data_IF_347037750199
#
_entry.id   IF_347037750199
#
_cell.length_a   1.000
_cell.length_b   1.000
_cell.length_c   1.000
_cell.angle_alpha   90.00
_cell.angle_beta   90.00
_cell.angle_gamma   90.00
#
_symmetry.space_group_name_H-M   'P 1'
#
loop_
_entity.id
_entity.type
_entity.pdbx_description
1 polymer ?
#
# COMPACT_ATOMS: atom_id res chain seq x y z
N UNK A 1 29.53 36.42 -22.79
CA UNK A 1 28.19 35.20 -23.16
C UNK A 1 28.71 33.93 -22.19
N UNK A 2 29.85 33.39 -21.92
CA UNK A 2 30.43 31.61 -21.49
C UNK A 2 29.56 31.77 -19.63
N UNK A 3 29.27 33.11 -18.94
CA UNK A 3 29.13 33.10 -18.11
C UNK A 3 27.27 32.87 -17.85
N UNK A 4 26.75 33.82 -19.40
CA UNK A 4 25.12 33.78 -19.09
C UNK A 4 24.67 32.26 -19.40
N UNK A 5 25.08 31.94 -19.86
CA UNK A 5 25.12 30.27 -20.32
C UNK A 5 24.91 29.02 -18.82
N UNK A 6 26.28 29.52 -17.91
CA UNK A 6 26.35 28.64 -17.23
C UNK A 6 24.90 28.78 -16.07
N UNK A 7 24.33 30.42 -15.56
CA UNK A 7 23.19 30.63 -14.60
C UNK A 7 22.24 30.23 -15.50
N UNK A 8 21.73 29.62 -16.83
CA UNK A 8 20.58 29.02 -17.04
C UNK A 8 20.71 27.51 -16.83
N UNK A 9 21.40 26.93 -16.81
CA UNK A 9 21.79 25.54 -16.34
C UNK A 9 21.20 24.59 -14.82
N UNK A 10 21.49 26.12 -13.61
CA UNK A 10 21.16 25.83 -12.71
C UNK A 10 19.48 25.86 -12.08
N UNK A 11 18.75 26.32 -13.57
CA UNK A 11 17.19 26.63 -13.50
C UNK A 11 16.66 25.29 -13.42
N UNK A 12 17.03 24.32 -13.87
CA UNK A 12 16.52 23.35 -15.10
C UNK A 12 16.35 22.12 -13.81
N UNK A 13 16.86 22.08 -12.47
CA UNK A 13 17.03 21.23 -11.31
C UNK A 13 16.36 21.28 -10.37
N UNK A 14 15.26 22.08 -10.53
CA UNK A 14 14.14 22.22 -8.74
C UNK A 14 13.46 20.70 -9.80
N UNK A 15 13.93 19.82 -9.70
CA UNK A 15 13.04 18.38 -9.24
C UNK A 15 11.60 18.50 -8.40
N UNK A 16 10.66 19.59 -9.02
CA UNK A 16 9.39 19.49 -8.24
C UNK A 16 9.03 18.28 -7.52
N UNK A 17 9.20 17.28 -7.00
CA UNK A 17 8.14 16.49 -6.24
C UNK A 17 7.55 17.27 -5.59
N UNK A 18 6.12 17.30 -6.61
CA UNK A 18 4.61 17.15 -6.14
C UNK A 18 4.44 16.23 -5.46
N UNK A 19 4.56 16.67 -4.01
CA UNK A 19 4.09 15.18 -3.18
C UNK A 19 2.55 15.42 -3.21
N UNK A 20 2.00 14.45 -4.54
CA UNK A 20 0.84 14.87 -4.83
C UNK A 20 0.24 13.98 -3.11
N UNK A 21 -0.86 15.28 -2.62
CA UNK A 21 -1.63 15.11 -1.51
C UNK A 21 -2.13 14.34 -1.41
N UNK A 22 -2.38 12.64 -1.77
CA UNK A 22 -3.28 11.72 -1.56
C UNK A 22 -3.93 11.94 -0.48
N UNK A 23 -5.43 12.68 -0.51
CA UNK A 23 -6.14 12.34 0.07
C UNK A 23 -6.72 11.55 0.88
N UNK A 24 -6.01 10.66 2.01
CA UNK A 24 -6.13 9.12 2.23
C UNK A 24 -6.86 9.28 3.76
N UNK A 25 -8.28 9.11 3.92
CA UNK A 25 -9.01 8.82 4.97
C UNK A 25 -8.79 8.16 6.29
N UNK A 26 -8.37 6.70 5.37
CA UNK A 26 -7.74 5.78 6.60
C UNK A 26 -6.17 4.67 6.29
N UNK A 27 -6.13 5.13 7.95
CA UNK A 27 -4.66 4.44 7.66
C UNK A 27 -4.67 3.28 8.82
N UNK A 28 -4.70 1.78 8.36
CA UNK A 28 -4.12 1.13 9.84
C UNK A 28 -2.96 0.84 9.33
N UNK A 29 -2.26 0.23 10.88
CA UNK A 29 -0.71 -0.33 10.88
C UNK A 29 -1.34 -1.58 11.69
N UNK A 30 -0.59 -2.76 11.42
CA UNK A 30 -0.38 -4.08 12.01
C UNK A 30 1.10 -4.48 11.76
N UNK A 31 1.29 -5.25 12.81
CA UNK A 31 2.39 -6.06 13.41
C UNK A 31 1.78 -7.92 13.02
N UNK A 32 3.00 -8.67 12.65
CA UNK A 32 2.83 -9.76 12.57
C UNK A 32 4.46 -10.33 13.49
N UNK A 33 4.55 -11.57 13.34
CA UNK A 33 5.96 -12.62 13.74
C UNK A 33 6.89 -11.97 12.48
N UNK A 34 6.28 -11.82 11.44
CA UNK A 34 7.24 -11.31 10.44
C UNK A 34 7.17 -10.23 10.08
N UNK A 35 6.33 -9.37 9.62
CA UNK A 35 5.99 -8.06 8.97
C UNK A 35 5.78 -6.91 9.81
N UNK A 36 5.96 -5.64 9.42
CA UNK A 36 5.27 -4.65 9.98
C UNK A 36 4.59 -4.14 8.76
N UNK A 37 3.07 -3.74 8.64
CA UNK A 37 2.02 -3.65 7.53
C UNK A 37 1.65 -2.53 8.00
N UNK A 38 1.68 -1.66 7.07
CA UNK A 38 0.28 -0.01 6.73
C UNK A 38 -0.20 -0.09 5.54
N UNK A 39 -1.48 -0.08 5.70
CA UNK A 39 -2.70 0.25 4.80
C UNK A 39 -3.03 1.63 4.99
N UNK A 40 -3.11 2.16 3.62
CA UNK A 40 -3.62 3.24 3.45
C UNK A 40 -4.80 3.32 2.13
N UNK A 41 -6.21 3.71 2.83
CA UNK A 41 -7.43 3.93 2.36
C UNK A 41 -7.23 5.03 1.60
N UNK A 42 -7.71 5.49 0.37
CA UNK A 42 -7.85 6.79 -0.26
C UNK A 42 -9.04 6.94 -1.10
N UNK A 43 -10.11 5.71 -0.53
CA UNK A 43 -11.25 5.90 -1.30
C UNK A 43 -12.26 7.21 -0.59
N UNK A 44 -12.92 7.27 -1.48
CA UNK A 44 -13.80 8.66 -0.87
C UNK A 44 -15.18 7.61 -0.12
N UNK A 45 -15.49 8.65 1.65
CA UNK A 45 -16.15 7.67 2.22
C UNK A 45 -17.33 7.21 1.54
N UNK A 46 -18.19 5.85 2.04
CA UNK A 46 -19.01 5.26 1.42
C UNK A 46 -18.81 4.39 0.56
N UNK A 47 -17.62 4.52 -0.13
CA UNK A 47 -17.35 3.86 -1.31
C UNK A 47 -16.87 2.49 -0.85
N UNK A 48 -17.52 1.40 -1.22
CA UNK A 48 -17.10 -0.19 -1.17
C UNK A 48 -15.95 -0.76 -2.06
N UNK A 49 -16.53 0.03 -3.55
CA UNK A 49 -15.88 -0.61 -4.46
C UNK A 49 -14.47 0.25 -4.97
N UNK A 50 -13.48 0.05 -4.12
CA UNK A 50 -12.49 1.26 -4.48
C UNK A 50 -10.83 0.42 -4.90
N UNK A 51 -10.38 1.31 -5.83
CA UNK A 51 -9.27 0.45 -6.36
C UNK A 51 -7.74 1.80 -5.57
N UNK A 52 -7.91 2.28 -5.10
CA UNK A 52 -7.04 3.18 -4.73
C UNK A 52 -6.73 3.04 -3.27
N UNK A 53 -5.94 2.01 -2.94
CA UNK A 53 -5.78 1.10 -1.65
C UNK A 53 -4.11 1.19 -1.86
N UNK A 54 -3.34 1.42 -1.30
CA UNK A 54 -2.08 1.21 -0.77
C UNK A 54 -1.57 0.13 0.39
N UNK A 55 -1.01 -0.53 0.44
CA UNK A 55 0.22 -1.22 0.88
C UNK A 55 1.48 -0.91 0.97
N UNK A 56 1.95 -1.01 2.44
CA UNK A 56 3.13 -0.89 2.34
C UNK A 56 4.08 -1.51 3.37
N UNK A 57 4.82 -2.62 3.07
CA UNK A 57 5.06 -4.12 4.16
C UNK A 57 6.31 -3.93 3.99
N UNK A 58 6.89 -4.61 5.60
CA UNK A 58 8.67 -4.06 6.03
C UNK A 58 8.80 -5.61 6.47
N UNK A 59 9.72 -6.38 5.52
CA UNK A 59 9.80 -8.02 6.50
C UNK A 59 11.09 -7.66 7.51
N UNK A 60 10.85 -8.35 8.59
CA UNK A 60 11.60 -7.62 10.04
C UNK A 60 12.98 -8.78 10.29
N UNK A 61 13.18 -9.80 9.32
CA UNK A 61 14.28 -10.36 9.44
C UNK A 61 15.52 -9.76 8.40
N UNK A 62 14.91 -9.21 7.66
CA UNK A 62 15.76 -8.62 6.55
C UNK A 62 15.85 -7.10 6.08
N UNK A 63 14.87 -6.14 6.36
CA UNK A 63 14.15 -4.79 6.16
C UNK A 63 13.68 -5.31 5.06
N UNK A 64 13.81 -6.01 4.31
CA UNK A 64 13.02 -5.71 2.66
C UNK A 64 11.92 -5.17 2.86
N UNK A 65 11.29 -4.02 2.08
CA UNK A 65 10.15 -3.05 1.76
C UNK A 65 9.85 -3.31 0.41
N UNK A 66 8.47 -3.10 0.69
CA UNK A 66 7.57 -3.09 -0.64
C UNK A 66 6.42 -2.42 -0.55
N UNK A 67 6.00 -1.61 -1.30
CA UNK A 67 4.97 -1.13 -1.50
C UNK A 67 4.21 -1.60 -2.64
N UNK A 68 2.80 -1.78 -2.72
CA UNK A 68 1.96 -2.22 -3.91
C UNK A 68 0.48 -0.87 -3.72
N UNK A 69 -0.10 -1.27 -4.61
CA UNK A 69 -1.40 -0.43 -5.34
C UNK A 69 -2.63 -2.05 -4.81
N UNK A 70 -3.75 -1.68 -4.42
CA UNK A 70 -5.09 -2.52 -4.57
C UNK A 70 -6.44 -1.74 -4.47
N UNK A 71 -6.87 -2.65 -4.06
CA UNK A 71 -8.15 -2.61 -3.99
C UNK A 71 -9.11 -3.19 -2.67
N UNK A 72 -10.36 -3.01 -2.49
CA UNK A 72 -10.96 -3.18 -1.56
C UNK A 72 -11.41 -4.89 -1.74
N UNK A 73 -11.82 -5.13 -0.93
CA UNK A 73 -12.52 -6.58 -1.15
C UNK A 73 -13.96 -6.54 -0.70
N UNK A 74 -15.07 -6.94 -1.30
CA UNK A 74 -16.86 -6.66 -0.20
C UNK A 74 -17.57 -7.80 -0.50
N UNK A 75 -18.47 -7.52 0.33
CA UNK A 75 -19.09 -8.66 -0.01
C UNK A 75 -20.86 -7.60 -0.24
N UNK A 76 -21.25 -7.48 -1.38
CA UNK A 76 -22.10 -6.98 -2.26
C UNK A 76 -23.81 -7.24 -1.25
N UNK A 77 -23.41 -8.36 -0.90
CA UNK A 77 -24.98 -8.69 -0.31
C UNK A 77 -24.94 -8.04 1.18
N UNK A 78 -24.31 -7.63 2.06
CA UNK A 78 -24.58 -7.09 3.37
C UNK A 78 -23.36 -5.75 3.10
N UNK A 79 -23.29 -5.29 2.30
CA UNK A 79 -22.69 -3.65 1.93
C UNK A 79 -21.28 -3.97 2.64
N UNK A 80 -20.29 -4.53 2.76
CA UNK A 80 -19.61 -4.37 4.57
C UNK A 80 -17.93 -5.16 3.51
N UNK A 81 -17.10 -4.20 3.92
CA UNK A 81 -15.71 -4.00 3.33
C UNK A 81 -15.36 -5.72 4.38
N UNK A 82 -14.95 -6.64 3.20
CA UNK A 82 -13.86 -7.79 3.84
C UNK A 82 -12.23 -7.49 4.26
N UNK A 83 -11.95 -7.08 2.95
CA UNK A 83 -10.26 -6.43 3.38
C UNK A 83 -10.25 -6.15 2.69
N UNK A 84 -8.95 -6.77 1.94
CA UNK A 84 -8.02 -5.99 0.59
C UNK A 84 -7.11 -6.92 -0.14
N UNK A 85 -7.20 -6.35 -1.24
CA UNK A 85 -6.28 -7.49 -2.00
C UNK A 85 -5.06 -6.36 -3.05
N UNK A 86 -3.77 -7.51 -2.88
CA UNK A 86 -2.64 -6.31 -3.84
C UNK A 86 -1.81 -7.30 -4.95
N UNK A 87 -1.69 -7.15 -5.77
CA UNK A 87 -1.15 -8.03 -6.79
C UNK A 87 0.22 -7.63 -7.28
N UNK A 88 1.08 -8.34 -7.24
CA UNK A 88 2.53 -7.89 -7.65
C UNK A 88 2.63 -9.55 -8.41
N UNK A 89 3.09 -9.08 -9.47
CA UNK A 89 3.62 -10.01 -10.69
C UNK A 89 2.70 -11.62 -10.64
N UNK A 90 3.04 -12.50 -9.74
CA UNK A 90 2.86 -13.91 -9.94
C UNK A 90 2.45 -14.21 -8.51
N UNK A 91 2.27 -13.12 -7.35
CA UNK A 91 2.20 -12.83 -6.19
C UNK A 91 0.63 -11.63 -5.91
N UNK A 92 0.00 -12.66 -4.70
CA UNK A 92 -1.43 -12.16 -4.37
C UNK A 92 -1.55 -11.81 -2.99
N UNK A 93 -1.50 -10.83 -2.50
CA UNK A 93 -1.59 -10.73 -1.20
C UNK A 93 -2.99 -10.07 -0.62
N UNK A 94 -3.43 -11.06 0.13
CA UNK A 94 -5.03 -11.01 1.17
C UNK A 94 -4.82 -10.22 2.30
N UNK A 95 -5.24 -9.44 2.79
CA UNK A 95 -5.32 -8.57 4.30
C UNK A 95 -6.97 -8.68 4.75
N UNK A 96 -6.86 -9.87 5.60
CA UNK A 96 -8.42 -10.13 5.49
C UNK A 96 -8.85 -10.85 7.50
N UNK A 97 -9.71 -10.55 8.06
CA UNK A 97 -9.67 -11.25 8.96
C UNK A 97 -8.69 -11.22 9.82
N UNK A 98 -8.04 -9.73 10.15
CA UNK A 98 -6.65 -9.90 11.05
C UNK A 98 -5.67 -11.12 10.44
N UNK A 99 -5.62 -11.22 8.99
CA UNK A 99 -4.80 -12.08 8.60
C UNK A 99 -3.96 -11.43 6.94
N UNK A 100 -2.60 -11.65 6.63
CA UNK A 100 -1.87 -11.67 5.88
C UNK A 100 -1.75 -12.93 5.00
N UNK A 101 -2.54 -13.17 3.88
CA UNK A 101 -2.28 -14.27 3.47
C UNK A 101 -1.15 -14.10 1.81
N UNK A 102 -0.38 -14.76 1.79
CA UNK A 102 0.36 -14.69 0.38
C UNK A 102 0.20 -16.26 -0.24
N UNK A 103 -0.27 -15.74 -2.04
CA UNK A 103 -0.30 -16.57 -2.65
C UNK A 103 1.18 -16.35 -4.06
N UNK A 104 1.58 -17.38 -4.28
CA UNK A 104 2.06 -17.62 -5.14
C UNK A 104 1.09 -18.64 -6.60
N UNK A 105 1.16 -17.74 -7.78
CA UNK A 105 0.55 -19.05 -8.57
C UNK A 105 -0.60 -19.35 -8.60
N UNK A 106 -0.99 -18.68 -7.37
CA UNK A 106 -2.88 -19.39 -6.64
C UNK A 106 -2.48 -20.28 -6.04
N UNK A 107 -1.00 -20.66 -5.50
CA UNK A 107 -0.88 -21.77 -4.30
C UNK A 107 -0.38 -20.93 -3.15
N UNK A 108 -1.12 -21.33 -2.01
CA UNK A 108 -0.80 -20.81 -0.67
C UNK A 108 1.05 -20.72 -0.45
N UNK A 109 1.46 -19.47 -0.38
CA UNK A 109 2.74 -19.44 0.28
C UNK A 109 2.95 -19.43 1.81
N UNK A 110 2.06 -18.36 2.29
CA UNK A 110 2.38 -17.75 3.97
C UNK A 110 1.03 -17.34 3.97
N UNK A 111 0.47 -17.49 5.35
CA UNK A 111 -0.19 -16.70 5.99
C UNK A 111 0.22 -16.45 7.18
N UNK A 112 0.36 -14.92 7.80
CA UNK A 112 0.49 -14.64 8.86
C UNK A 112 -0.72 -13.96 9.72
N UNK A 113 -0.91 -13.95 11.13
CA UNK A 113 -1.75 -13.19 11.87
C UNK A 113 -1.26 -12.16 12.12
N UNK A 114 -2.29 -10.85 11.94
CA UNK A 114 -1.96 -9.68 12.34
C UNK A 114 -2.48 -9.38 13.01
N UNK A 115 -1.85 -8.17 14.27
CA UNK A 115 -2.51 -7.60 15.18
C UNK A 115 -2.28 -6.21 15.03
N UNK A 116 -3.61 -5.75 14.75
CA UNK A 116 -3.91 -4.22 14.68
C UNK A 116 -3.05 -3.30 15.67
N UNK A 117 -2.55 -2.42 15.07
CA UNK A 117 -2.35 -1.38 16.17
C UNK A 117 -2.77 -0.02 16.32
N UNK A 118 -3.20 0.19 17.33
CA UNK A 118 -3.52 1.19 18.07
C UNK A 118 -2.99 2.28 18.60
N UNK A 119 -2.86 3.60 17.39
CA UNK A 119 -2.03 4.51 17.93
C UNK A 119 -3.11 5.44 19.31
#
# INVERSE_FOLDING_TARGET
MKVLIILMILLSFTCSAEELTRDCLYTNNYKSARYTIKIVSCCKEGELDCDNVYYEGTRKIDKSFIQLKGKTINDYLSHRLLGYQFQNNDYLYIVQDNSLTIYKKNKLLQKDLLNLLHN
#
